data_IF_426994092825
#
_entry.id   IF_426994092825
#
_cell.length_a   1.000
_cell.length_b   1.000
_cell.length_c   1.000
_cell.angle_alpha   90.00
_cell.angle_beta   90.00
_cell.angle_gamma   90.00
#
_symmetry.space_group_name_H-M   'P 1'
#
loop_
_entity.id
_entity.type
_entity.pdbx_description
1 polymer ?
#
# COMPACT_ATOMS: atom_id res chain seq x y z
N UNK A 1 -14.18 58.02 -13.84
CA UNK A 1 -13.21 58.17 -13.32
C UNK A 1 -13.44 56.99 -12.04
N UNK A 2 -13.33 55.28 -12.08
CA UNK A 2 -13.52 55.14 -10.99
C UNK A 2 -12.13 54.60 -10.42
N UNK A 3 -12.61 54.67 -9.14
CA UNK A 3 -11.50 54.95 -7.71
C UNK A 3 -10.86 52.55 -7.96
N UNK A 4 -9.87 52.76 -9.14
CA UNK A 4 -9.64 51.44 -8.76
C UNK A 4 -8.76 51.20 -7.34
N UNK A 5 -9.56 49.96 -6.78
CA UNK A 5 -9.58 49.55 -5.34
C UNK A 5 -7.95 49.26 -4.91
N UNK A 6 -7.17 50.15 -4.55
CA UNK A 6 -6.31 50.02 -4.09
C UNK A 6 -5.56 48.95 -2.74
N UNK A 7 -6.66 48.46 -2.61
CA UNK A 7 -6.87 47.08 -1.91
C UNK A 7 -6.39 45.49 -2.37
N UNK A 8 -6.38 45.80 -3.87
CA UNK A 8 -5.55 44.39 -4.67
C UNK A 8 -4.36 44.49 -5.21
N UNK A 9 -3.47 45.57 -4.29
CA UNK A 9 -2.21 45.17 -4.79
C UNK A 9 -1.65 45.48 -3.13
N UNK A 10 -2.55 44.83 -2.10
CA UNK A 10 -2.03 44.70 -1.14
C UNK A 10 -2.56 43.34 -0.79
N UNK A 11 -2.77 42.53 -1.58
CA UNK A 11 -3.11 41.31 -1.18
C UNK A 11 -1.60 40.71 -1.67
N UNK A 12 -0.80 40.07 -0.54
CA UNK A 12 0.08 39.43 -0.47
C UNK A 12 -0.59 38.20 -0.85
N UNK A 13 0.21 37.81 -1.76
CA UNK A 13 0.05 36.31 -2.34
C UNK A 13 0.27 35.31 -1.90
N UNK A 14 -1.24 35.57 -0.45
CA UNK A 14 -0.78 34.34 0.68
C UNK A 14 -0.71 32.78 -0.19
N UNK A 15 0.12 31.65 -0.22
CA UNK A 15 -0.04 30.92 -1.03
C UNK A 15 -1.56 30.11 -1.04
N UNK A 16 -1.64 29.84 0.47
CA UNK A 16 -3.16 29.23 1.07
C UNK A 16 -4.41 29.91 0.70
N UNK A 17 -4.47 31.12 0.41
CA UNK A 17 -5.55 31.97 -0.07
C UNK A 17 -5.62 31.07 -1.76
N UNK A 18 -4.51 30.98 -2.72
CA UNK A 18 -4.18 30.81 -3.96
C UNK A 18 -4.89 29.46 -3.55
N UNK A 19 -3.99 28.47 -3.23
CA UNK A 19 -4.75 27.04 -3.07
C UNK A 19 -5.70 26.78 -2.65
N UNK A 20 -6.30 27.95 -1.51
CA UNK A 20 -8.18 27.20 -1.03
C UNK A 20 -8.66 28.03 -2.40
N UNK A 21 -8.72 29.07 -3.15
CA UNK A 21 -9.48 29.49 -4.30
C UNK A 21 -9.51 28.43 -5.23
N UNK A 22 -8.11 28.03 -5.38
CA UNK A 22 -8.01 26.35 -6.41
C UNK A 22 -9.01 25.59 -6.35
N UNK A 23 -8.67 24.97 -4.91
CA UNK A 23 -9.54 23.78 -3.89
C UNK A 23 -10.94 24.36 -4.38
N UNK A 24 -11.53 25.32 -4.03
CA UNK A 24 -12.83 25.65 -4.16
C UNK A 24 -13.68 25.50 -5.42
N UNK A 25 -12.56 26.41 -6.52
CA UNK A 25 -12.86 26.01 -8.06
C UNK A 25 -13.15 24.63 -8.71
N UNK A 26 -11.64 23.61 -8.37
CA UNK A 26 -11.86 22.68 -8.52
C UNK A 26 -12.25 21.31 -8.25
N UNK A 27 -13.11 21.62 -7.22
CA UNK A 27 -14.45 20.61 -6.36
C UNK A 27 -15.46 20.52 -6.02
N UNK A 28 -16.17 20.38 -6.72
CA UNK A 28 -17.44 20.70 -6.91
C UNK A 28 -18.24 20.55 -5.02
N UNK A 29 -18.41 21.61 -4.65
CA UNK A 29 -18.91 22.07 -3.51
C UNK A 29 -18.06 22.32 -1.89
N UNK A 30 -17.22 22.14 -2.49
CA UNK A 30 -16.12 22.43 -1.68
C UNK A 30 -16.41 23.80 -0.89
N UNK A 31 -15.63 24.34 0.25
CA UNK A 31 -16.27 25.51 0.57
C UNK A 31 -15.01 26.05 1.95
N UNK A 32 -14.64 27.19 1.89
CA UNK A 32 -13.28 27.56 3.13
C UNK A 32 -14.41 27.68 4.32
N UNK A 33 -13.59 26.99 5.26
CA UNK A 33 -14.21 26.72 6.83
C UNK A 33 -13.49 27.55 7.43
N UNK A 34 -12.55 28.36 6.99
CA UNK A 34 -12.12 29.25 8.34
C UNK A 34 -11.38 30.53 7.18
N UNK A 35 -11.58 32.00 7.63
CA UNK A 35 -11.25 32.95 7.59
C UNK A 35 -10.03 33.04 6.79
N UNK A 36 -9.11 32.54 7.70
CA UNK A 36 -7.82 32.41 7.41
C UNK A 36 -6.87 32.08 6.61
N UNK A 37 -8.01 31.13 5.50
CA UNK A 37 -7.73 29.86 4.66
C UNK A 37 -7.03 28.30 5.01
N UNK A 38 -6.84 28.52 6.19
CA UNK A 38 -6.25 27.23 6.80
C UNK A 38 -7.03 25.93 6.75
N UNK A 39 -8.14 26.25 6.29
CA UNK A 39 -8.92 25.11 6.29
C UNK A 39 -10.25 25.21 5.13
N UNK A 40 -10.05 23.85 4.37
CA UNK A 40 -11.18 23.56 3.52
C UNK A 40 -11.85 22.31 3.46
N UNK A 41 -13.53 22.59 3.85
CA UNK A 41 -13.82 21.44 3.77
C UNK A 41 -14.32 20.91 2.18
N UNK A 42 -14.35 20.09 1.96
CA UNK A 42 -14.35 19.00 0.74
C UNK A 42 -15.78 18.25 0.99
N UNK A 43 -17.13 18.38 0.37
CA UNK A 43 -17.63 16.89 0.68
C UNK A 43 -17.23 15.95 -0.79
N UNK A 44 -17.45 14.32 0.08
CA UNK A 44 -17.47 13.38 -0.33
C UNK A 44 -18.38 12.37 0.13
N UNK A 45 -18.57 11.36 -1.28
CA UNK A 45 -20.03 10.14 -0.25
C UNK A 45 -19.13 9.36 1.06
N UNK A 46 -20.62 9.90 1.79
CA UNK A 46 -20.48 9.21 3.03
C UNK A 46 -19.89 10.44 4.20
N UNK A 47 -19.34 11.98 3.96
CA UNK A 47 -18.87 12.90 4.32
C UNK A 47 -18.27 13.69 4.55
N UNK A 48 -17.44 14.52 4.87
CA UNK A 48 -16.50 15.47 4.75
C UNK A 48 -15.44 15.64 5.16
N UNK A 49 -14.62 15.65 3.97
CA UNK A 49 -12.59 15.46 4.07
C UNK A 49 -12.40 17.16 3.97
N UNK A 50 -11.92 17.20 5.35
CA UNK A 50 -10.92 18.30 5.90
C UNK A 50 -9.29 18.98 5.36
N UNK A 51 -9.48 19.52 4.70
CA UNK A 51 -7.96 20.00 4.45
C UNK A 51 -7.58 20.86 5.29
N UNK A 52 -6.25 20.84 5.81
CA UNK A 52 -5.60 21.53 6.98
C UNK A 52 -4.39 21.97 5.81
N UNK A 53 -4.00 23.58 6.13
CA UNK A 53 -3.12 23.80 4.97
C UNK A 53 -2.08 24.76 6.05
N UNK A 54 -1.00 24.56 6.54
CA UNK A 54 -0.04 24.44 7.43
C UNK A 54 0.59 25.93 7.10
N UNK A 55 0.74 26.98 8.41
CA UNK A 55 1.42 28.08 8.15
C UNK A 55 2.23 28.35 6.99
N UNK A 56 3.10 27.17 7.12
CA UNK A 56 4.49 27.18 6.32
C UNK A 56 3.99 26.31 4.82
N UNK A 57 3.01 26.57 4.61
CA UNK A 57 2.18 25.89 3.30
C UNK A 57 3.02 26.56 2.02
N UNK A 58 3.38 26.11 0.82
CA UNK A 58 3.77 25.12 0.41
C UNK A 58 4.84 23.77 0.94
N UNK A 59 5.57 24.48 1.73
CA UNK A 59 7.20 23.74 2.37
C UNK A 59 6.44 22.67 3.24
N UNK A 60 5.70 22.70 4.28
CA UNK A 60 5.11 21.93 5.37
C UNK A 60 3.82 21.02 4.45
N UNK A 61 3.26 20.03 4.75
CA UNK A 61 3.07 18.98 4.22
C UNK A 61 1.48 19.47 4.47
N UNK A 62 0.70 19.64 3.81
CA UNK A 62 -1.39 19.37 4.26
C UNK A 62 -1.25 18.47 5.06
N UNK A 63 -2.78 18.89 6.06
CA UNK A 63 -3.05 17.36 6.49
C UNK A 63 -4.54 17.25 6.15
N UNK A 64 -4.86 15.71 6.02
CA UNK A 64 -6.59 15.38 5.20
C UNK A 64 -7.03 14.65 6.28
N UNK A 65 -8.13 15.73 7.03
CA UNK A 65 -8.90 14.78 7.97
C UNK A 65 -10.46 14.43 7.52
N UNK A 66 -11.44 13.40 8.09
CA UNK A 66 -12.70 13.02 7.46
C UNK A 66 -13.25 13.23 8.53
N UNK A 67 -14.54 14.28 8.43
CA UNK A 67 -15.38 14.73 10.00
C UNK A 67 -15.66 13.45 10.61
N UNK A 68 -16.18 12.25 9.55
CA UNK A 68 -17.11 11.68 10.41
C UNK A 68 -15.99 10.24 9.93
N UNK A 69 -16.29 8.94 10.87
CA UNK A 69 -15.71 8.02 11.31
C UNK A 69 -15.90 7.35 10.15
N UNK A 70 -15.13 7.30 8.75
CA UNK A 70 -14.93 6.15 7.99
C UNK A 70 -13.91 4.80 8.12
N UNK A 71 -14.18 3.44 7.82
CA UNK A 71 -12.87 2.64 7.64
C UNK A 71 -12.64 2.58 5.89
N UNK A 72 -11.38 3.07 5.91
CA UNK A 72 -10.97 3.22 4.77
C UNK A 72 -9.34 2.81 4.86
N UNK A 73 -8.80 2.28 3.54
CA UNK A 73 -7.43 2.11 3.34
C UNK A 73 -6.35 2.96 4.11
N UNK A 74 -6.74 4.51 3.25
CA UNK A 74 -6.12 5.35 3.49
C UNK A 74 -6.16 6.38 5.04
N UNK A 75 -7.19 5.62 6.19
CA UNK A 75 -7.54 6.53 6.98
C UNK A 75 -6.82 5.18 7.97
N UNK A 76 -6.14 6.58 8.83
CA UNK A 76 -6.03 6.00 10.17
C UNK A 76 -7.36 6.60 11.07
N UNK A 77 -6.81 5.46 12.67
CA UNK A 77 -7.21 5.55 14.07
C UNK A 77 -8.20 7.05 14.14
N UNK A 78 -7.25 8.01 13.68
CA UNK A 78 -7.37 9.17 13.79
C UNK A 78 -8.46 10.34 12.82
N UNK A 79 -8.91 9.24 11.97
CA UNK A 79 -9.49 9.40 10.59
C UNK A 79 -8.47 10.52 9.90
N UNK A 80 -7.45 10.39 10.19
CA UNK A 80 -6.51 11.31 9.31
C UNK A 80 -6.21 10.43 7.66
N UNK A 81 -5.98 11.01 6.49
CA UNK A 81 -5.98 10.26 5.77
C UNK A 81 -4.39 10.07 5.37
N UNK A 82 -3.69 9.15 5.08
CA UNK A 82 -2.17 8.85 4.85
C UNK A 82 -2.79 8.14 2.88
N UNK A 83 -2.26 9.38 2.37
CA UNK A 83 -2.20 8.84 1.26
C UNK A 83 -1.06 8.76 0.87
N UNK A 84 -0.36 7.98 -0.26
CA UNK A 84 1.24 8.28 -1.00
C UNK A 84 2.16 9.61 -1.63
N UNK A 85 0.79 10.49 -2.43
CA UNK A 85 1.14 11.97 -2.81
C UNK A 85 1.35 13.02 -1.44
N UNK A 86 0.60 12.42 -0.34
CA UNK A 86 0.83 12.97 0.73
C UNK A 86 2.19 13.05 1.98
N UNK A 87 2.84 11.81 1.48
CA UNK A 87 3.90 11.26 2.01
C UNK A 87 4.79 11.87 1.15
N UNK A 88 4.89 12.06 0.19
CA UNK A 88 6.28 12.41 -1.02
C UNK A 88 5.36 13.67 -1.21
N UNK A 89 4.88 14.54 -0.40
CA UNK A 89 4.93 16.21 -0.43
C UNK A 89 5.97 16.97 -0.77
N UNK A 90 5.55 17.72 -1.63
CA UNK A 90 6.76 18.59 -2.32
C UNK A 90 6.17 20.02 -2.53
N UNK A 91 7.47 21.53 -2.42
CA UNK A 91 6.27 22.26 -2.57
C UNK A 91 5.99 22.93 -4.32
N UNK A 92 6.41 21.63 -5.00
CA UNK A 92 6.15 21.78 -6.44
C UNK A 92 4.39 21.01 -7.11
N UNK A 93 4.22 20.37 -5.34
CA UNK A 93 2.95 19.10 -5.97
C UNK A 93 2.01 20.21 -5.77
N UNK A 94 1.07 20.41 -7.11
CA UNK A 94 -0.14 20.12 -6.96
C UNK A 94 -1.39 19.94 -5.82
N UNK A 95 -1.71 20.63 -4.95
CA UNK A 95 -2.87 20.06 -3.87
C UNK A 95 -3.49 20.22 -4.82
N UNK A 96 -4.56 20.50 -5.74
CA UNK A 96 -5.76 20.03 -6.35
C UNK A 96 -5.72 18.96 -6.93
N UNK A 97 -4.43 18.29 -7.44
CA UNK A 97 -4.54 16.91 -7.69
C UNK A 97 -4.60 16.09 -6.70
N UNK A 98 -3.28 16.12 -5.56
CA UNK A 98 -3.69 15.02 -4.83
C UNK A 98 -4.89 15.26 -4.09
N UNK A 99 -5.74 16.17 -3.74
CA UNK A 99 -6.74 16.08 -3.21
C UNK A 99 -8.65 15.47 -4.03
N UNK A 100 -7.59 15.69 -5.02
CA UNK A 100 -8.51 15.16 -6.53
C UNK A 100 -8.56 13.72 -5.98
N UNK A 101 -7.25 13.08 -6.06
CA UNK A 101 -6.80 11.93 -6.15
C UNK A 101 -7.58 10.82 -4.97
N UNK A 102 -7.21 11.77 -3.61
CA UNK A 102 -7.85 11.25 -2.35
C UNK A 102 -9.44 10.92 -2.76
N UNK A 103 -9.83 12.00 -2.87
CA UNK A 103 -11.36 11.72 -3.26
C UNK A 103 -12.01 10.52 -4.26
N UNK A 104 -11.03 10.82 -5.42
CA UNK A 104 -11.35 9.48 -5.95
C UNK A 104 -11.12 8.49 -5.70
N UNK A 105 -9.84 8.06 -4.52
CA UNK A 105 -9.77 6.83 -4.02
C UNK A 105 -10.61 6.24 -3.37
N UNK A 106 -10.95 7.24 -2.27
CA UNK A 106 -12.27 7.01 -0.91
C UNK A 106 -13.76 7.34 -1.86
N UNK A 107 -14.06 7.38 -3.09
CA UNK A 107 -14.69 6.75 -3.66
C UNK A 107 -14.86 5.34 -4.66
N UNK A 108 -13.87 5.29 -4.98
CA UNK A 108 -13.42 3.58 -5.20
C UNK A 108 -13.55 2.76 -4.24
N UNK A 109 -14.84 1.87 -4.46
CA UNK A 109 -15.27 0.97 -3.23
C UNK A 109 -14.27 -0.02 -3.28
N UNK A 110 -13.36 0.25 -2.15
CA UNK A 110 -12.13 -0.98 -2.23
C UNK A 110 -12.12 -2.26 -2.02
N UNK A 111 -11.78 -2.35 -3.74
CA UNK A 111 -11.35 -3.79 -3.82
C UNK A 111 -10.65 -4.15 -2.57
N UNK A 112 -11.41 -5.55 -1.54
CA UNK A 112 -10.55 -5.08 -0.51
C UNK A 112 -9.46 -5.67 -0.57
N UNK A 113 -8.08 -4.87 -0.21
CA UNK A 113 -6.94 -5.39 -0.15
C UNK A 113 -6.73 -7.05 0.93
N UNK A 114 -6.26 -7.74 0.45
CA UNK A 114 -6.53 -8.97 1.10
C UNK A 114 -5.67 -8.53 2.47
N UNK A 115 -5.88 -7.28 3.25
CA UNK A 115 -5.44 -8.01 4.62
C UNK A 115 -5.85 -8.97 4.62
N UNK A 116 -5.78 -10.00 5.05
CA UNK A 116 -5.35 -10.75 6.64
C UNK A 116 -6.40 -10.39 6.89
N UNK A 117 -7.54 -11.42 6.94
CA UNK A 117 -8.48 -10.92 7.99
C UNK A 117 -8.33 -11.56 9.25
N UNK A 118 -7.35 -10.93 9.95
CA UNK A 118 -7.40 -11.97 11.21
C UNK A 118 -8.82 -11.47 11.55
N UNK A 119 -9.50 -13.17 11.44
CA UNK A 119 -10.77 -13.24 12.32
C UNK A 119 -11.24 -11.98 13.42
N UNK A 120 -11.86 -10.84 12.89
CA UNK A 120 -12.08 -9.94 14.01
C UNK A 120 -12.87 -11.01 14.78
N UNK A 121 -12.29 -11.62 16.32
CA UNK A 121 -12.99 -12.18 16.86
C UNK A 121 -14.57 -11.42 17.37
N UNK A 122 -15.16 -12.87 16.46
CA UNK A 122 -16.53 -12.34 16.66
C UNK A 122 -16.84 -11.66 18.38
N UNK A 123 -17.21 -10.19 17.72
CA UNK A 123 -17.62 -9.91 19.55
C UNK A 123 -18.99 -10.55 19.46
N UNK A 124 -19.52 -11.61 20.22
CA UNK A 124 -20.69 -12.05 20.45
C UNK A 124 -21.54 -10.74 20.56
N UNK A 125 -22.64 -11.36 19.73
CA UNK A 125 -23.92 -10.12 19.24
C UNK A 125 -24.14 -9.57 21.09
N UNK A 126 -23.94 -8.53 20.99
CA UNK A 126 -24.07 -7.38 22.58
C UNK A 126 -25.48 -6.76 21.92
N UNK A 127 -25.91 -6.82 20.88
CA UNK A 127 -27.21 -6.29 20.18
C UNK A 127 -28.27 -6.89 20.81
N UNK A 128 -28.22 -8.06 21.36
CA UNK A 128 -29.85 -8.89 21.81
C UNK A 128 -29.95 -7.96 23.36
N UNK A 129 -30.33 -7.10 23.31
CA UNK A 129 -31.04 -6.49 24.32
C UNK A 129 -32.25 -7.58 24.91
N UNK A 130 -31.58 -8.24 26.03
CA UNK A 130 -32.28 -9.18 26.52
C UNK A 130 -33.69 -8.75 27.22
N UNK A 131 -34.05 -8.78 26.71
CA UNK A 131 -35.71 -7.75 27.33
C UNK A 131 -36.44 -8.99 28.54
N UNK A 132 -36.10 -8.64 29.98
CA UNK A 132 -36.51 -9.11 30.92
C UNK A 132 -38.28 -9.29 31.17
N UNK A 133 -38.76 -10.12 31.00
CA UNK A 133 -40.66 -10.14 30.96
C UNK A 133 -40.72 -9.42 32.11
N UNK A 134 -41.92 -8.70 32.30
CA UNK A 134 -42.52 -7.90 33.11
C UNK A 134 -42.68 -8.72 34.34
N UNK A 135 -42.67 -8.83 35.52
CA UNK A 135 -43.52 -8.83 36.86
C UNK A 135 -44.57 -8.71 36.67
N UNK A 136 -45.63 -9.79 36.60
CA UNK A 136 -46.91 -9.59 36.84
C UNK A 136 -47.24 -9.27 38.23
N UNK A 137 -47.86 -7.94 38.15
CA UNK A 137 -48.91 -7.24 39.08
C UNK A 137 -49.71 -8.17 40.16
N UNK A 138 -49.95 -9.56 39.56
CA UNK A 138 -51.29 -10.31 40.37
C UNK A 138 -51.18 -11.59 39.79
N UNK A 139 -51.11 -12.26 40.91
CA UNK A 139 -50.36 -13.81 40.30
C UNK A 139 -52.21 -15.15 40.43
N UNK A 140 -52.50 -14.99 39.49
CA UNK A 140 -53.84 -15.66 39.09
C UNK A 140 -54.23 -17.50 40.20
N UNK A 141 -53.02 -17.97 40.52
CA UNK A 141 -53.33 -18.87 41.22
C UNK A 141 -52.94 -18.56 42.70
N UNK A 142 -52.66 -16.99 42.91
CA UNK A 142 -52.69 -17.00 44.51
C UNK A 142 -54.39 -16.69 44.80
N UNK A 143 -55.02 -16.02 43.57
CA UNK A 143 -56.25 -15.09 43.62
C UNK A 143 -57.58 -15.80 43.73
N UNK A 144 -57.10 -17.73 43.23
CA UNK A 144 -57.76 -18.60 43.36
C UNK A 144 -58.21 -19.20 44.38
N UNK A 145 -57.14 -19.13 45.24
CA UNK A 145 -57.07 -19.98 46.49
C UNK A 145 -57.86 -19.41 47.41
N UNK A 146 -58.39 -20.23 48.66
CA UNK A 146 -59.03 -19.62 49.50
C UNK A 146 -58.30 -18.77 50.62
N UNK A 147 -58.89 -17.92 51.60
CA UNK A 147 -58.19 -17.48 52.71
C UNK A 147 -57.60 -18.36 54.11
N UNK A 148 -58.23 -19.60 54.11
CA UNK A 148 -57.88 -20.74 54.44
C UNK A 148 -56.75 -21.26 54.04
N UNK A 149 -56.42 -21.69 52.91
CA UNK A 149 -55.35 -22.07 52.03
C UNK A 149 -53.95 -21.21 52.29
N UNK A 150 -54.75 -19.97 51.90
CA UNK A 150 -53.34 -18.67 52.04
C UNK A 150 -52.71 -18.58 53.26
N UNK A 151 -53.54 -19.19 54.29
CA UNK A 151 -52.94 -18.64 56.11
C UNK A 151 -51.86 -20.18 55.89
N UNK A 152 -52.26 -21.12 55.29
CA UNK A 152 -51.56 -22.65 55.48
C UNK A 152 -49.91 -22.77 54.72
N UNK A 153 -50.19 -21.55 53.47
CA UNK A 153 -48.86 -22.24 52.60
C UNK A 153 -47.63 -21.36 53.83
N UNK A 154 -46.62 -22.43 53.33
CA UNK A 154 -45.71 -22.53 54.12
C UNK A 154 -44.33 -21.58 52.56
N UNK A 155 -43.32 -21.38 52.92
CA UNK A 155 -42.04 -21.06 52.69
C UNK A 155 -42.28 -21.68 51.24
N UNK A 156 -42.62 -23.29 51.57
CA UNK A 156 -41.89 -24.12 50.31
C UNK A 156 -43.04 -23.84 48.86
N UNK A 157 -44.32 -24.00 49.76
CA UNK A 157 -45.69 -23.37 48.28
C UNK A 157 -45.66 -22.21 48.36
N UNK A 158 -44.86 -21.19 48.81
CA UNK A 158 -44.26 -20.21 47.73
C UNK A 158 -43.77 -19.88 47.04
N UNK A 159 -42.52 -20.93 46.95
CA UNK A 159 -41.79 -21.40 46.01
C UNK A 159 -42.15 -21.85 44.70
N UNK A 160 -42.88 -22.58 44.92
CA UNK A 160 -43.80 -23.62 43.76
C UNK A 160 -44.38 -22.80 43.45
N UNK A 161 -45.77 -21.73 43.67
CA UNK A 161 -46.35 -21.17 42.97
C UNK A 161 -45.51 -20.09 42.32
N UNK A 162 -44.59 -19.40 42.73
CA UNK A 162 -43.32 -18.75 41.99
C UNK A 162 -43.00 -19.65 40.92
N UNK A 163 -42.45 -20.77 40.78
CA UNK A 163 -42.01 -21.04 40.00
C UNK A 163 -42.38 -21.86 38.93
N UNK A 164 -43.86 -22.40 38.98
CA UNK A 164 -45.04 -22.00 38.09
C UNK A 164 -45.12 -20.99 37.20
N UNK A 165 -44.76 -20.13 37.54
CA UNK A 165 -45.26 -18.60 37.14
C UNK A 165 -44.42 -18.46 35.79
N UNK A 166 -45.48 -18.47 34.38
CA UNK A 166 -44.83 -18.83 33.01
C UNK A 166 -43.41 -17.74 32.79
N UNK A 167 -43.18 -16.55 33.68
CA UNK A 167 -42.47 -15.81 33.90
C UNK A 167 -41.00 -16.22 34.05
N UNK A 168 -41.05 -16.79 34.90
CA UNK A 168 -39.52 -17.87 35.46
C UNK A 168 -39.69 -18.68 34.90
N UNK A 169 -40.63 -19.28 33.92
CA UNK A 169 -39.88 -20.49 32.69
C UNK A 169 -39.30 -19.80 31.68
N UNK A 170 -39.85 -18.85 31.57
CA UNK A 170 -39.58 -18.03 29.64
C UNK A 170 -37.84 -17.50 30.52
N UNK A 171 -37.67 -16.93 31.92
CA UNK A 171 -36.52 -16.49 32.24
C UNK A 171 -35.45 -17.40 32.26
N UNK A 172 -36.24 -18.76 32.54
CA UNK A 172 -34.50 -19.71 32.74
C UNK A 172 -34.66 -20.32 32.00
N UNK A 173 -35.64 -20.43 30.76
CA UNK A 173 -35.54 -21.11 29.14
C UNK A 173 -34.38 -19.70 28.67
N UNK A 174 -34.30 -18.51 28.72
CA UNK A 174 -33.53 -17.96 27.89
C UNK A 174 -32.20 -17.79 28.75
N UNK A 175 -31.87 -17.90 30.03
CA UNK A 175 -30.88 -17.88 30.60
C UNK A 175 -29.98 -19.59 30.36
N UNK A 176 -30.71 -20.19 30.25
CA UNK A 176 -29.76 -21.58 29.16
C UNK A 176 -29.14 -21.09 28.15
N UNK A 177 -30.36 -20.50 27.05
CA UNK A 177 -30.25 -20.61 25.99
C UNK A 177 -28.74 -19.35 25.67
N UNK A 178 -28.80 -18.18 26.67
CA UNK A 178 -27.50 -17.40 26.53
C UNK A 178 -26.38 -18.30 27.59
N UNK A 179 -26.67 -19.23 28.40
CA UNK A 179 -25.40 -19.82 28.19
C UNK A 179 -25.00 -20.89 27.35
N UNK A 180 -25.40 -21.50 26.42
CA UNK A 180 -25.31 -22.35 25.41
C UNK A 180 -24.69 -21.39 24.24
N UNK A 181 -25.54 -20.89 24.14
CA UNK A 181 -24.87 -19.13 22.96
C UNK A 181 -23.67 -19.01 22.93
N UNK A 182 -23.55 -18.61 24.99
CA UNK A 182 -22.12 -17.76 25.02
C UNK A 182 -20.62 -19.17 24.96
N UNK A 183 -21.23 -20.17 25.37
CA UNK A 183 -20.50 -21.38 25.07
C UNK A 183 -20.34 -21.71 24.18
N UNK A 184 -21.27 -22.03 23.19
CA UNK A 184 -20.54 -22.02 21.54
C UNK A 184 -19.73 -21.16 20.91
N UNK A 185 -20.19 -19.78 21.35
CA UNK A 185 -19.11 -18.38 20.71
C UNK A 185 -18.01 -18.58 21.54
N UNK A 186 -17.61 -18.89 22.74
CA UNK A 186 -16.26 -18.95 23.24
C UNK A 186 -15.78 -20.10 22.14
N UNK A 187 -16.19 -21.71 22.31
CA UNK A 187 -15.17 -22.34 21.80
C UNK A 187 -15.27 -22.11 20.04
N UNK A 188 -15.98 -20.84 19.35
CA UNK A 188 -15.99 -20.74 18.18
C UNK A 188 -14.46 -19.94 18.00
N UNK A 189 -14.57 -19.12 19.13
CA UNK A 189 -13.31 -17.59 18.89
C UNK A 189 -12.13 -18.86 19.96
N UNK A 190 -12.51 -19.63 20.20
CA UNK A 190 -11.05 -20.15 20.78
C UNK A 190 -10.21 -21.24 19.20
N UNK A 191 -11.32 -21.77 18.89
CA UNK A 191 -10.79 -22.46 17.35
C UNK A 191 -10.05 -21.70 16.71
N UNK A 192 -10.83 -20.45 16.14
CA UNK A 192 -10.18 -19.60 15.11
C UNK A 192 -8.87 -18.67 16.08
N UNK A 193 -8.63 -18.65 17.34
CA UNK A 193 -7.56 -18.32 17.63
C UNK A 193 -6.43 -19.08 17.80
N UNK A 194 -6.49 -20.56 17.53
CA UNK A 194 -5.89 -21.65 17.82
C UNK A 194 -5.36 -21.64 15.80
N UNK A 195 -6.28 -21.85 15.20
CA UNK A 195 -5.77 -21.82 13.23
C UNK A 195 -4.99 -20.53 13.28
N UNK A 196 -5.63 -19.70 13.70
CA UNK A 196 -4.97 -18.50 13.81
C UNK A 196 -3.40 -17.80 13.95
N UNK A 197 -3.46 -18.41 15.55
CA UNK A 197 -1.66 -18.92 15.59
C UNK A 197 -1.03 -19.90 14.64
N UNK A 198 -1.50 -20.68 14.26
CA UNK A 198 -0.92 -21.93 13.22
C UNK A 198 -0.45 -21.03 11.83
N UNK A 199 -1.24 -20.45 11.81
CA UNK A 199 -1.02 -19.51 10.18
C UNK A 199 -0.18 -18.69 10.27
N UNK A 200 0.05 -17.51 11.84
CA UNK A 200 0.69 -16.51 11.94
C UNK A 200 2.33 -17.37 12.32
N UNK A 201 2.78 -18.84 12.58
CA UNK A 201 3.67 -19.19 12.87
C UNK A 201 4.45 -19.97 11.16
N UNK A 202 3.21 -20.48 10.49
CA UNK A 202 3.88 -20.22 9.40
C UNK A 202 4.69 -19.18 8.48
N UNK A 203 3.48 -18.34 8.44
CA UNK A 203 4.08 -17.00 8.17
C UNK A 203 5.05 -16.16 8.90
N UNK A 204 5.18 -15.72 10.07
CA UNK A 204 7.00 -16.02 10.47
C UNK A 204 8.04 -16.87 9.58
N UNK A 205 7.89 -18.24 9.73
CA UNK A 205 8.72 -18.91 9.20
C UNK A 205 9.03 -18.97 7.55
N UNK A 206 8.10 -18.40 6.99
CA UNK A 206 8.31 -17.42 5.91
C UNK A 206 8.90 -16.70 5.31
N UNK A 207 8.90 -15.58 6.47
CA UNK A 207 9.39 -14.58 6.75
C UNK A 207 10.91 -14.48 7.12
N UNK A 208 11.18 -15.59 7.60
CA UNK A 208 12.57 -15.64 8.07
C UNK A 208 13.46 -16.73 7.32
N UNK A 209 12.76 -17.42 6.24
CA UNK A 209 13.52 -18.25 4.89
C UNK A 209 13.27 -16.99 3.79
N UNK A 210 12.48 -15.67 3.66
CA UNK A 210 12.94 -14.72 2.50
C UNK A 210 14.07 -14.24 3.43
N UNK A 211 13.94 -13.47 3.91
CA UNK A 211 15.36 -12.91 4.67
C UNK A 211 16.60 -13.61 4.71
N UNK A 212 16.73 -15.06 4.97
CA UNK A 212 17.81 -15.93 4.46
C UNK A 212 18.27 -15.85 3.45
N UNK A 213 17.58 -16.54 2.27
CA UNK A 213 17.40 -16.14 0.77
C UNK A 213 18.06 -14.47 -0.08
N UNK A 214 17.42 -13.74 0.64
CA UNK A 214 17.54 -12.38 0.45
C UNK A 214 18.96 -12.00 0.66
N UNK A 215 19.80 -12.37 2.04
CA UNK A 215 21.21 -12.03 2.43
C UNK A 215 21.50 -13.36 1.85
N UNK A 216 21.60 -13.94 1.13
CA UNK A 216 22.09 -15.15 0.63
C UNK A 216 22.60 -14.45 -0.59
N UNK A 217 21.18 -13.62 -1.38
CA UNK A 217 21.23 -12.94 -2.71
C UNK A 217 22.26 -12.28 -2.61
N UNK A 218 22.43 -11.16 -1.48
CA UNK A 218 22.60 -9.65 -1.32
C UNK A 218 24.60 -10.11 -0.99
N UNK A 219 25.29 -11.46 -0.88
CA UNK A 219 26.40 -11.90 -0.56
C UNK A 219 26.57 -12.56 -2.06
N UNK A 220 26.17 -12.71 -2.89
CA UNK A 220 26.17 -13.13 -4.08
C UNK A 220 26.44 -11.84 -5.27
N UNK A 221 25.74 -11.17 -4.98
CA UNK A 221 25.66 -9.45 -5.64
C UNK A 221 27.23 -9.10 -5.30
N UNK A 222 27.48 -9.09 -4.13
CA UNK A 222 28.51 -7.96 -3.81
C UNK A 222 29.67 -9.45 -4.16
N UNK A 223 29.78 -10.12 -4.06
CA UNK A 223 30.89 -11.27 -4.77
C UNK A 223 31.46 -11.01 -6.13
N UNK A 224 29.90 -11.22 -6.74
CA UNK A 224 29.98 -10.50 -8.41
C UNK A 224 30.99 -9.14 -8.37
N UNK A 225 29.80 -8.34 -7.52
CA UNK A 225 30.71 -6.69 -7.81
C UNK A 225 32.26 -6.98 -7.14
N UNK A 226 32.74 -7.86 -6.82
CA UNK A 226 34.12 -8.04 -6.35
C UNK A 226 35.08 -8.20 -7.89
N UNK A 227 34.67 -9.35 -8.32
CA UNK A 227 35.03 -10.20 -9.70
C UNK A 227 34.53 -9.45 -10.87
N UNK A 228 33.97 -8.23 -11.26
CA UNK A 228 33.56 -7.53 -11.87
C UNK A 228 34.26 -6.33 -11.14
N UNK A 229 35.67 -6.05 -11.81
CA UNK A 229 36.05 -4.36 -11.53
C UNK A 229 34.72 -3.49 -12.01
N UNK A 230 34.34 -2.44 -11.32
CA UNK A 230 33.50 -1.32 -12.20
C UNK A 230 34.50 -1.08 -13.59
N UNK A 231 35.60 -1.08 -13.03
CA UNK A 231 36.72 -0.78 -14.51
C UNK A 231 37.36 -1.49 -15.12
N UNK A 232 37.11 -2.69 -15.25
CA UNK A 232 37.07 -3.85 -16.00
C UNK A 232 36.82 -3.58 -17.39
N UNK A 233 35.96 -3.11 -17.38
CA UNK A 233 34.73 -3.64 -18.77
C UNK A 233 35.45 -1.79 -19.21
N UNK A 234 35.69 -1.17 -18.48
CA UNK A 234 36.77 0.38 -19.08
C UNK A 234 37.52 0.10 -19.35
N UNK A 235 38.59 -0.43 -18.56
CA UNK A 235 39.95 -0.70 -19.12
C UNK A 235 40.27 -2.04 -20.41
N UNK A 236 39.12 -2.89 -20.49
CA UNK A 236 39.15 -3.75 -21.81
C UNK A 236 38.67 -2.80 -22.99
N UNK A 237 37.16 -1.47 -23.13
CA UNK A 237 37.33 -0.97 -23.80
C UNK A 237 38.25 -0.39 -24.27
N UNK A 238 39.21 0.72 -23.42
CA UNK A 238 40.11 1.00 -23.61
C UNK A 238 41.83 0.51 -24.62
N UNK A 239 41.61 -0.51 -23.58
CA UNK A 239 43.20 -1.52 -24.45
C UNK A 239 42.36 -1.93 -25.72
N UNK A 240 41.25 -2.22 -26.44
CA UNK A 240 40.78 -2.80 -27.71
C UNK A 240 40.47 -1.19 -28.60
N UNK A 241 40.27 -0.18 -27.90
CA UNK A 241 40.32 0.93 -28.77
C UNK A 241 42.45 1.23 -29.26
N UNK A 242 42.96 1.31 -28.26
CA UNK A 242 44.77 1.42 -28.26
C UNK A 242 44.68 0.12 -28.94
N UNK A 243 44.59 -1.16 -29.21
CA UNK A 243 44.88 -2.51 -30.49
C UNK A 243 44.37 -1.57 -31.32
N UNK A 244 42.94 -1.09 -32.41
CA UNK A 244 42.26 -0.77 -33.14
C UNK A 244 43.43 0.56 -33.19
N UNK A 245 44.11 1.21 -32.75
CA UNK A 245 44.75 2.54 -33.21
C UNK A 245 46.36 2.17 -33.54
N UNK A 246 46.61 0.89 -32.77
CA UNK A 246 47.91 -0.09 -32.87
C UNK A 246 47.94 -0.32 -35.21
N UNK A 247 46.79 -1.45 -34.84
CA UNK A 247 46.57 -2.28 -36.33
C UNK A 247 46.10 -1.13 -37.16
N UNK A 248 45.17 0.24 -36.69
CA UNK A 248 45.23 1.01 -38.29
C UNK A 248 47.17 1.68 -38.55
N UNK A 249 48.12 2.10 -37.48
CA UNK A 249 48.92 2.53 -37.40
C UNK A 249 50.00 1.49 -38.64
N UNK A 250 49.92 0.47 -38.26
CA UNK A 250 50.31 -1.22 -38.98
C UNK A 250 49.93 -0.88 -40.39
N UNK A 251 48.45 -0.79 -40.48
CA UNK A 251 48.31 -1.05 -42.20
C UNK A 251 48.69 0.23 -42.95
N UNK A 252 48.59 1.62 -41.73
CA UNK A 252 49.22 2.53 -42.64
C UNK A 252 50.89 2.48 -43.06
N UNK A 253 51.74 1.92 -42.36
CA UNK A 253 53.38 1.41 -42.61
C UNK A 253 53.27 0.55 -43.58
N UNK A 254 52.22 -0.50 -43.35
CA UNK A 254 52.70 -1.20 -45.34
C UNK A 254 52.30 -0.17 -46.16
N UNK A 255 51.07 0.25 -45.80
CA UNK A 255 50.68 1.51 -47.03
C UNK A 255 51.86 2.47 -47.69
N UNK A 256 52.33 2.90 -46.59
CA UNK A 256 53.80 3.64 -46.99
C UNK A 256 54.86 2.94 -47.73
N UNK A 257 55.23 1.64 -47.27
CA UNK A 257 56.06 0.55 -47.34
C UNK A 257 55.98 0.08 -49.33
N UNK A 258 54.57 0.24 -49.34
CA UNK A 258 54.12 -0.41 -50.93
C UNK A 258 54.42 0.92 -51.80
N UNK A 259 53.83 2.52 -51.43
CA UNK A 259 54.06 3.36 -52.06
C UNK A 259 55.67 3.81 -51.92
N UNK A 260 56.40 3.18 -51.72
CA UNK A 260 58.12 3.62 -51.70
C UNK A 260 58.80 2.10 -52.58
N UNK A 261 57.40 1.42 -53.09
CA UNK A 261 58.15 0.03 -53.88
C UNK A 261 59.19 -0.79 -52.95
N UNK A 262 59.03 -0.79 -51.39
CA UNK A 262 59.65 -1.55 -50.86
C UNK A 262 58.92 -2.93 -50.43
N UNK A 263 57.49 -3.23 -51.23
CA UNK A 263 56.75 -4.29 -51.03
C UNK A 263 56.14 -4.79 -52.28
N UNK A 264 56.12 -6.18 -52.72
CA UNK A 264 55.25 -6.30 -53.93
C UNK A 264 53.83 -6.29 -53.66
N UNK A 265 53.20 -6.18 -54.32
CA UNK A 265 51.67 -6.53 -54.37
C UNK A 265 50.90 -7.41 -53.62
N UNK A 266 51.07 -8.54 -53.81
CA UNK A 266 50.36 -9.65 -53.10
C UNK A 266 51.05 -9.58 -51.80
N UNK A 267 52.39 -9.30 -51.24
CA UNK A 267 52.51 -9.11 -50.14
C UNK A 267 51.91 -7.95 -49.50
N UNK A 268 51.42 -6.56 -50.11
CA UNK A 268 50.74 -5.98 -49.59
C UNK A 268 49.27 -5.81 -49.74
N UNK A 269 48.91 -6.74 -50.37
CA UNK A 269 47.02 -7.31 -49.83
C UNK A 269 47.33 -7.97 -48.91
N UNK A 270 48.35 -9.00 -48.90
CA UNK A 270 47.75 -9.94 -47.37
C UNK A 270 48.35 -8.95 -46.43
N UNK A 271 49.11 -8.41 -46.20
CA UNK A 271 49.61 -7.63 -44.79
C UNK A 271 48.60 -6.47 -44.55
N UNK A 272 48.24 -5.82 -45.27
CA UNK A 272 47.57 -4.56 -45.25
C UNK A 272 46.33 -5.22 -45.05
N UNK A 273 45.23 -5.95 -45.97
CA UNK A 273 44.34 -6.84 -45.53
C UNK A 273 43.62 -6.92 -43.99
N UNK A 274 45.15 -7.99 -43.97
CA UNK A 274 45.08 -8.76 -42.36
C UNK A 274 44.72 -7.23 -40.93
N UNK A 275 45.59 -6.46 -40.95
CA UNK A 275 45.55 -4.87 -40.52
C UNK A 275 44.84 -4.34 -40.28
N UNK A 276 43.65 -4.35 -41.60
CA UNK A 276 42.63 -3.82 -41.49
C UNK A 276 41.43 -4.73 -40.56
N UNK A 277 41.45 -5.42 -41.07
CA UNK A 277 40.83 -6.84 -40.62
C UNK A 277 40.67 -6.86 -38.94
N UNK A 278 42.18 -6.87 -38.62
CA UNK A 278 42.36 -6.40 -37.02
C UNK A 278 41.99 -5.27 -36.25
N UNK A 279 42.06 -4.44 -37.18
CA UNK A 279 41.55 -3.11 -36.71
C UNK A 279 40.15 -3.21 -36.65
N UNK A 280 39.17 -3.55 -37.58
CA UNK A 280 37.97 -3.77 -37.58
C UNK A 280 37.37 -4.24 -36.38
N UNK A 281 37.58 -5.50 -36.35
CA UNK A 281 37.32 -6.47 -35.21
C UNK A 281 37.65 -5.62 -33.92
N UNK A 282 39.02 -5.10 -33.59
CA UNK A 282 38.96 -4.60 -32.74
C UNK A 282 38.22 -3.07 -32.08
N UNK A 283 37.80 -2.47 -33.08
CA UNK A 283 36.65 -1.58 -33.18
C UNK A 283 35.49 -2.21 -32.64
N UNK A 284 35.03 -3.56 -33.38
CA UNK A 284 33.57 -3.88 -32.62
C UNK A 284 33.46 -3.97 -31.46
N UNK A 285 34.80 -5.04 -31.04
CA UNK A 285 35.23 -5.36 -29.52
C UNK A 285 34.94 -4.05 -28.52
N UNK A 286 35.47 -3.43 -28.60
CA UNK A 286 35.81 -1.74 -28.25
C UNK A 286 34.15 -1.41 -27.91
N UNK A 287 33.59 -1.22 -29.19
CA UNK A 287 31.72 -0.81 -29.04
C UNK A 287 31.14 -1.62 -28.20
N UNK A 288 31.36 -3.11 -28.29
CA UNK A 288 30.81 -4.08 -27.29
C UNK A 288 30.89 -4.04 -25.82
N UNK A 289 32.11 -3.41 -25.47
CA UNK A 289 32.62 -3.65 -24.27
C UNK A 289 31.74 -1.97 -23.69
N UNK A 290 31.86 -1.10 -24.37
CA UNK A 290 30.97 0.28 -24.00
C UNK A 290 29.66 -0.14 -23.88
N UNK A 291 28.91 -0.30 -24.86
CA UNK A 291 28.06 -0.91 -24.60
C UNK A 291 27.25 -2.06 -23.31
N UNK A 292 28.18 -2.49 -23.08
CA UNK A 292 27.94 -3.49 -21.98
C UNK A 292 28.03 -2.76 -20.45
N UNK A 293 28.83 -1.60 -20.47
CA UNK A 293 29.00 -0.71 -19.89
C UNK A 293 28.14 0.22 -19.37
N UNK A 294 27.66 0.68 -20.28
CA UNK A 294 26.52 1.82 -20.51
C UNK A 294 24.80 0.64 -20.18
N UNK A 295 24.98 -0.54 -20.12
CA UNK A 295 23.28 -1.00 -20.41
C UNK A 295 22.83 -0.95 -19.19
N UNK A 296 22.03 -0.38 -18.35
CA UNK A 296 21.68 0.07 -16.79
C UNK A 296 20.82 -1.45 -16.88
N UNK A 297 21.35 -1.76 -15.50
CA UNK A 297 20.73 -3.20 -14.78
C UNK A 297 19.33 -3.14 -14.97
N UNK A 298 18.72 -4.42 -15.21
CA UNK A 298 17.41 -4.52 -15.94
C UNK A 298 16.70 -4.51 -14.52
N UNK A 299 15.70 -3.12 -14.42
CA UNK A 299 15.29 -2.90 -13.32
C UNK A 299 13.84 -3.65 -13.18
N UNK A 300 13.24 -3.96 -12.17
CA UNK A 300 12.69 -4.96 -11.72
C UNK A 300 10.93 -4.43 -12.75
N UNK A 301 11.06 -3.32 -13.50
CA UNK A 301 9.93 -2.59 -14.35
C UNK A 301 10.10 -3.39 -15.72
N UNK A 302 10.96 -4.29 -16.54
CA UNK A 302 10.71 -5.06 -17.39
C UNK A 302 8.84 -6.21 -17.69
N UNK A 303 8.46 -5.11 -18.18
CA UNK A 303 7.34 -6.70 -18.15
C UNK A 303 7.43 -8.09 -18.35
N UNK A 304 6.87 -8.60 -17.17
CA UNK A 304 7.14 -10.27 -17.30
C UNK A 304 6.56 -10.69 -18.42
N UNK A 305 7.70 -11.32 -19.60
CA UNK A 305 6.87 -12.15 -20.80
C UNK A 305 5.76 -12.23 -20.13
N UNK A 306 4.53 -12.49 -20.96
CA UNK A 306 3.48 -13.01 -20.56
C UNK A 306 3.75 -15.18 -20.45
N UNK A 307 3.14 -15.22 -18.82
CA UNK A 307 3.63 -16.94 -18.97
C UNK A 307 2.69 -17.75 -19.71
N UNK A 308 3.74 -18.27 -20.73
CA UNK A 308 2.99 -19.66 -21.73
C UNK A 308 1.80 -20.19 -20.63
N UNK A 309 0.71 -19.97 -21.48
CA UNK A 309 -0.52 -20.91 -20.57
C UNK A 309 -0.52 -22.29 -20.55
N UNK A 310 -0.68 -22.32 -19.71
CA UNK A 310 -0.76 -23.36 -18.73
C UNK A 310 -1.22 -25.01 -19.79
N UNK A 311 -0.69 -25.79 -20.12
CA UNK A 311 -1.35 -26.49 -21.02
C UNK A 311 -1.64 -27.51 -19.71
N UNK A 312 -2.82 -27.54 -19.98
CA UNK A 312 -3.53 -29.12 -18.75
C UNK A 312 -2.94 -30.24 -19.66
N UNK A 313 -2.21 -31.04 -19.34
CA UNK A 313 -1.89 -32.10 -19.48
C UNK A 313 -3.43 -33.04 -18.98
N UNK A 314 -4.09 -33.09 -19.48
CA UNK A 314 -5.27 -34.38 -19.25
C UNK A 314 -4.34 -35.70 -19.40
N UNK A 315 -4.04 -36.22 -18.21
CA UNK A 315 -3.54 -37.39 -18.19
C UNK A 315 -4.35 -38.32 -16.90
#
# INVERSE_FOLDING_TARGET
MGIRDWKSWLRRDDPREEATEELVQALPGSKSAAEDFSLVDVPIQGGTLRVFLPSRFPHDKPTLQLLQPTRHEFVDRYNQVKYPGLDNWSHKTDIVSVVREVVEALHKPTAAPAVETRPSLERPPSDRSIQAPAVPDRIDAVEAMSTKELRCLDEDGVRDLVEALPQVTVMSQMLADLRNTNLESAERVRAQREAASIKDAEAQALRMRLADDAAAYEALLARARTLEPADALAEAARAYEARARECDQTSLAVLDRWQDGKCDRPTFLEEYVEARAAHHEARVLAKLAEIKRTRPPLTRESPRPPLPPRTRSYG
#
